data_IF_773820913271
#
_entry.id   IF_773820913271
#
_cell.length_a   1.000
_cell.length_b   1.000
_cell.length_c   1.000
_cell.angle_alpha   90.00
_cell.angle_beta   90.00
_cell.angle_gamma   90.00
#
_symmetry.space_group_name_H-M   'P 1'
#
loop_
_entity.id
_entity.type
_entity.pdbx_description
1 polymer ?
#
# COMPACT_ATOMS: atom_id res chain seq x y z
N UNK A 1 27.68 -7.60 -5.32
CA UNK A 1 27.82 -6.33 -4.12
C UNK A 1 26.95 -7.20 -3.24
N UNK A 2 28.08 -6.99 -2.33
CA UNK A 2 27.70 -7.00 -1.19
C UNK A 2 26.64 -6.24 -0.04
N UNK A 3 25.73 -7.61 0.57
CA UNK A 3 24.62 -7.17 1.36
C UNK A 3 24.98 -6.47 2.75
N UNK A 4 25.10 -5.87 3.26
CA UNK A 4 25.42 -5.19 4.31
C UNK A 4 23.96 -5.10 5.37
N UNK A 5 24.11 -6.43 6.05
CA UNK A 5 22.98 -6.88 7.08
C UNK A 5 23.02 -5.78 7.95
N UNK A 6 22.30 -4.92 9.26
CA UNK A 6 22.13 -4.39 10.48
C UNK A 6 21.30 -5.39 11.70
N UNK A 7 21.83 -5.78 12.13
CA UNK A 7 20.44 -6.20 13.28
C UNK A 7 20.26 -5.13 13.90
N UNK A 8 18.78 -4.88 14.43
CA UNK A 8 18.33 -3.88 15.69
C UNK A 8 16.86 -4.92 16.31
N UNK A 9 17.41 -4.91 17.73
CA UNK A 9 16.16 -5.50 18.63
C UNK A 9 15.70 -4.38 19.34
N UNK A 10 14.42 -4.86 19.67
CA UNK A 10 13.40 -4.29 20.25
C UNK A 10 12.45 -5.08 20.90
N UNK A 11 11.22 -4.94 21.48
CA UNK A 11 10.27 -5.85 22.08
C UNK A 11 9.03 -5.92 21.29
N UNK A 12 9.06 -6.65 19.77
CA UNK A 12 8.00 -6.61 19.11
C UNK A 12 6.40 -7.67 19.09
N UNK A 13 6.68 -8.27 20.08
CA UNK A 13 5.67 -9.43 20.18
C UNK A 13 5.03 -9.55 21.66
N UNK A 14 5.33 -8.85 22.78
CA UNK A 14 4.71 -9.03 24.04
C UNK A 14 5.73 -10.28 24.85
N UNK A 15 6.24 -11.08 23.77
CA UNK A 15 7.40 -11.89 24.74
C UNK A 15 8.67 -11.90 24.76
N UNK A 16 8.77 -11.25 24.84
CA UNK A 16 10.42 -9.93 25.40
C UNK A 16 11.05 -9.00 24.03
N UNK A 17 12.20 -9.38 24.24
CA UNK A 17 12.74 -8.59 23.14
C UNK A 17 13.52 -9.67 21.83
N UNK A 18 12.81 -9.14 20.55
CA UNK A 18 13.50 -9.82 19.52
C UNK A 18 14.47 -8.96 18.45
N UNK A 19 15.34 -9.45 17.75
CA UNK A 19 16.20 -9.13 17.06
C UNK A 19 16.06 -9.19 15.72
N UNK A 20 15.85 -8.60 14.70
CA UNK A 20 15.70 -8.05 13.10
C UNK A 20 17.31 -8.22 12.41
N UNK A 21 17.34 -9.02 11.28
CA UNK A 21 18.71 -8.92 10.69
C UNK A 21 17.86 -8.88 9.29
N UNK A 22 18.37 -7.38 9.18
CA UNK A 22 17.65 -6.84 7.62
C UNK A 22 18.96 -6.14 6.85
N UNK A 23 18.62 -5.97 5.39
CA UNK A 23 19.61 -5.16 4.43
C UNK A 23 19.45 -3.60 4.92
N UNK A 24 20.69 -3.55 5.11
CA UNK A 24 20.71 -1.66 5.67
C UNK A 24 19.72 -1.14 4.77
N UNK A 25 19.48 -1.22 3.40
CA UNK A 25 18.70 -0.96 2.32
C UNK A 25 17.31 -0.68 2.61
N UNK A 26 17.11 -1.92 3.58
CA UNK A 26 15.63 -2.06 4.35
C UNK A 26 15.56 -1.33 5.72
N UNK A 27 16.76 -1.21 6.42
CA UNK A 27 16.53 -0.69 7.19
C UNK A 27 16.24 1.17 7.29
N UNK A 28 16.82 1.82 6.05
CA UNK A 28 16.42 3.15 5.43
C UNK A 28 15.23 2.96 4.96
N UNK A 29 14.80 2.05 4.62
CA UNK A 29 13.14 2.56 3.88
C UNK A 29 11.82 2.28 5.09
N UNK A 30 12.42 1.81 6.35
CA UNK A 30 11.64 1.08 7.71
C UNK A 30 12.01 2.84 8.25
N UNK A 31 13.09 3.24 8.42
CA UNK A 31 13.56 4.58 9.24
C UNK A 31 12.21 5.64 8.56
N UNK A 32 12.66 5.70 6.99
CA UNK A 32 11.41 6.53 6.22
C UNK A 32 9.97 6.43 6.30
N UNK A 33 9.61 5.22 6.70
CA UNK A 33 8.11 5.07 6.08
C UNK A 33 7.58 5.50 7.71
N UNK A 34 8.39 5.07 8.66
CA UNK A 34 8.15 5.29 10.41
C UNK A 34 8.33 6.62 10.39
N UNK A 35 8.92 7.57 9.91
CA UNK A 35 8.91 8.91 10.04
C UNK A 35 8.03 9.28 9.60
N UNK A 36 7.30 9.27 8.23
CA UNK A 36 6.35 9.56 7.43
C UNK A 36 4.69 9.50 8.38
N UNK A 37 5.04 8.28 9.04
CA UNK A 37 4.05 8.03 9.71
C UNK A 37 3.55 8.62 11.13
N UNK A 38 4.56 9.33 11.81
CA UNK A 38 5.04 9.81 12.54
C UNK A 38 4.76 9.23 13.94
N UNK A 39 5.74 7.93 13.57
CA UNK A 39 5.72 6.60 14.73
C UNK A 39 7.37 6.39 14.82
N UNK A 40 7.84 5.56 15.79
CA UNK A 40 9.06 4.96 15.97
C UNK A 40 9.04 3.76 15.36
N UNK A 41 10.57 3.23 14.58
CA UNK A 41 10.65 1.88 13.38
C UNK A 41 9.85 0.88 14.57
N UNK A 42 9.92 0.40 15.93
CA UNK A 42 9.57 -0.31 16.78
C UNK A 42 8.02 -0.16 16.82
N UNK A 43 7.70 0.96 16.87
CA UNK A 43 5.80 0.98 16.63
C UNK A 43 5.21 0.31 15.55
N UNK A 44 5.59 0.71 14.33
CA UNK A 44 5.55 0.29 13.14
C UNK A 44 5.58 -1.17 12.76
N UNK A 45 6.76 -1.72 13.13
CA UNK A 45 7.03 -3.22 13.08
C UNK A 45 6.21 -4.00 14.10
N UNK A 46 5.70 -3.70 15.22
CA UNK A 46 5.44 -3.67 16.58
C UNK A 46 4.24 -4.37 15.49
N UNK A 47 3.30 -3.21 15.37
CA UNK A 47 1.72 -3.19 14.33
C UNK A 47 1.65 -3.95 12.78
N UNK A 48 3.05 -4.23 12.62
CA UNK A 48 2.89 -4.97 11.15
C UNK A 48 3.08 -6.97 11.64
N UNK A 49 3.59 -6.78 12.66
CA UNK A 49 3.92 -8.14 13.04
C UNK A 49 2.95 -8.61 13.50
N UNK A 50 1.83 -7.94 14.41
CA UNK A 50 0.61 -8.00 15.15
C UNK A 50 -0.37 -8.39 14.32
N UNK A 51 -0.26 -8.23 13.01
CA UNK A 51 -1.58 -8.63 12.14
C UNK A 51 -1.28 -10.01 11.30
N UNK A 52 0.12 -10.80 11.60
CA UNK A 52 0.70 -11.84 11.10
C UNK A 52 1.49 -12.53 12.11
N UNK A 53 0.82 -12.87 12.92
CA UNK A 53 1.58 -13.19 14.60
C UNK A 53 2.73 -14.39 13.93
N UNK A 54 1.39 -15.57 13.11
CA UNK A 54 2.27 -16.44 12.72
C UNK A 54 3.32 -16.96 12.02
N UNK A 55 3.76 -15.98 11.04
CA UNK A 55 5.05 -16.15 10.26
C UNK A 55 6.32 -15.30 10.74
N UNK A 56 7.31 -15.67 9.95
CA UNK A 56 8.66 -15.38 10.27
C UNK A 56 8.74 -13.33 9.94
N UNK A 57 8.86 -12.68 11.35
CA UNK A 57 8.71 -11.32 11.75
C UNK A 57 9.93 -10.63 10.45
N UNK A 58 10.89 -11.52 9.96
CA UNK A 58 11.46 -10.64 9.08
C UNK A 58 11.18 -10.68 7.44
N UNK A 59 10.43 -11.76 7.42
CA UNK A 59 9.82 -11.80 5.85
C UNK A 59 8.63 -10.96 5.93
N UNK A 60 7.39 -10.91 6.82
CA UNK A 60 6.58 -9.97 7.37
C UNK A 60 6.74 -8.68 7.45
N UNK A 61 7.60 -8.32 7.52
CA UNK A 61 8.56 -6.98 8.12
C UNK A 61 9.00 -6.69 5.79
N UNK A 62 9.64 -7.40 5.82
CA UNK A 62 10.00 -7.45 4.19
C UNK A 62 9.04 -7.31 3.53
N UNK A 63 8.09 -7.82 3.09
CA UNK A 63 6.73 -7.40 2.76
C UNK A 63 6.03 -6.45 2.82
N UNK A 64 5.76 -5.52 4.27
CA UNK A 64 5.52 -4.66 4.23
C UNK A 64 5.77 -3.20 3.91
N UNK A 65 7.41 -3.41 4.03
CA UNK A 65 8.16 -2.35 3.38
C UNK A 65 8.16 -2.29 1.51
N UNK A 66 7.60 -3.57 1.00
CA UNK A 66 7.84 -3.72 -0.02
C UNK A 66 6.11 -3.20 -0.94
N UNK A 67 5.23 -3.49 0.28
CA UNK A 67 3.81 -2.65 0.05
C UNK A 67 4.03 -0.96 0.14
N UNK A 68 4.47 -0.52 0.83
CA UNK A 68 4.88 0.73 1.58
C UNK A 68 5.58 1.11 0.58
N UNK A 69 6.69 0.86 -0.39
CA UNK A 69 7.21 1.48 -1.67
C UNK A 69 6.31 1.61 -2.67
N UNK A 70 5.61 0.28 -3.26
CA UNK A 70 4.65 0.29 -4.01
C UNK A 70 3.95 0.94 -3.89
N UNK A 71 2.76 1.45 -3.10
CA UNK A 71 2.53 2.16 -2.70
C UNK A 71 2.61 3.44 -2.92
N UNK A 72 3.89 4.05 -2.63
CA UNK A 72 4.52 5.47 -3.15
C UNK A 72 4.78 5.55 -4.45
N UNK A 73 5.25 4.55 -4.71
CA UNK A 73 5.30 4.70 -6.47
C UNK A 73 4.10 4.52 -7.35
N UNK A 74 3.25 4.10 -7.09
CA UNK A 74 1.58 4.52 -7.24
C UNK A 74 1.45 6.12 -7.08
N UNK A 75 1.20 6.56 -6.45
CA UNK A 75 1.36 8.07 -5.57
C UNK A 75 1.52 8.86 -6.63
N UNK A 76 3.26 8.51 -6.72
CA UNK A 76 4.28 9.06 -7.44
C UNK A 76 3.70 9.46 -8.44
N UNK A 77 3.41 8.06 -9.48
CA UNK A 77 2.73 8.15 -10.90
C UNK A 77 1.31 8.97 -11.44
N UNK A 78 0.56 8.69 -10.34
CA UNK A 78 -0.66 9.35 -10.09
C UNK A 78 -0.14 11.08 -9.93
N UNK A 79 0.53 11.45 -9.38
CA UNK A 79 0.50 12.87 -9.22
C UNK A 79 1.16 13.20 -10.60
N UNK A 80 2.42 12.70 -11.01
CA UNK A 80 2.87 13.04 -12.13
C UNK A 80 2.14 12.51 -13.43
N UNK A 81 0.87 12.74 -13.30
CA UNK A 81 -0.43 12.61 -14.83
C UNK A 81 -0.03 10.83 -15.64
N UNK A 82 0.59 10.16 -14.88
CA UNK A 82 1.14 8.56 -15.33
C UNK A 82 -0.46 8.30 -15.77
N UNK A 83 -1.14 7.96 -14.63
CA UNK A 83 -2.55 7.30 -14.29
C UNK A 83 -3.18 8.48 -14.81
N UNK A 84 -3.35 9.73 -15.11
CA UNK A 84 -4.69 10.87 -15.24
C UNK A 84 -4.98 10.80 -17.11
N UNK A 85 -4.56 10.42 -17.68
CA UNK A 85 -4.86 9.90 -19.20
C UNK A 85 -5.83 8.81 -19.17
N UNK A 86 -5.75 7.90 -18.27
CA UNK A 86 -7.06 6.73 -17.95
C UNK A 86 -8.31 7.29 -17.14
N UNK A 87 -8.12 8.78 -16.75
CA UNK A 87 -9.08 9.06 -16.09
C UNK A 87 -9.64 10.46 -16.49
N UNK A 88 -11.18 10.11 -16.90
CA UNK A 88 -12.48 10.87 -17.42
C UNK A 88 -11.81 12.70 -16.28
N UNK A 89 -11.54 12.35 -15.58
CA UNK A 89 -11.60 13.80 -14.85
C UNK A 89 -10.17 14.03 -13.54
N UNK A 90 -8.93 13.82 -14.45
CA UNK A 90 -8.09 13.62 -13.45
C UNK A 90 -7.83 14.40 -12.48
N UNK A 91 -8.35 15.78 -12.25
CA UNK A 91 -8.53 16.55 -11.30
C UNK A 91 -9.08 16.43 -10.41
N UNK A 92 -9.92 15.87 -10.36
CA UNK A 92 -10.96 14.88 -9.20
C UNK A 92 -10.30 14.44 -8.46
N UNK A 93 -9.26 13.44 -8.99
CA UNK A 93 -8.02 12.15 -8.15
C UNK A 93 -6.57 12.87 -7.30
N UNK A 94 -6.26 14.24 -8.56
CA UNK A 94 -5.09 15.02 -7.68
C UNK A 94 -5.43 15.02 -6.36
N UNK A 95 -5.09 15.27 -5.68
CA UNK A 95 -4.99 15.68 -4.30
C UNK A 95 -6.32 14.61 -3.56
N UNK A 96 -6.61 14.09 -4.19
CA UNK A 96 -7.52 12.56 -3.06
C UNK A 96 -6.49 11.94 -2.35
N UNK A 97 -7.24 11.18 -1.46
CA UNK A 97 -6.57 10.36 -0.60
C UNK A 97 -6.27 8.79 -0.88
N UNK A 98 -5.37 8.25 -0.31
CA UNK A 98 -5.25 6.97 -1.06
C UNK A 98 -5.47 5.64 -0.05
N UNK A 99 -6.19 4.67 0.06
CA UNK A 99 -6.54 3.65 0.89
C UNK A 99 -6.35 2.39 0.28
N UNK A 100 -5.56 1.53 1.44
CA UNK A 100 -5.67 0.40 1.14
C UNK A 100 -6.69 -0.53 1.69
N UNK A 101 -6.88 -1.72 0.20
CA UNK A 101 -7.88 -2.14 -0.06
C UNK A 101 -7.27 -3.91 0.26
N UNK A 102 -8.14 -4.72 1.26
CA UNK A 102 -7.58 -6.19 0.94
C UNK A 102 -8.74 -6.67 -0.50
N UNK A 103 -8.43 -8.45 -0.65
CA UNK A 103 -9.12 -8.65 -1.61
C UNK A 103 -11.44 -8.44 -1.59
N UNK A 104 -11.66 -8.61 -0.06
CA UNK A 104 -13.10 -8.31 0.03
C UNK A 104 -13.05 -6.71 0.07
N UNK A 105 -12.59 -6.10 0.27
CA UNK A 105 -12.80 -4.81 0.49
C UNK A 105 -12.69 -4.23 -1.34
N UNK A 106 -11.77 -4.51 -1.81
CA UNK A 106 -11.41 -4.61 -3.34
C UNK A 106 -12.84 -5.14 -4.25
N UNK A 107 -13.02 -6.04 -3.36
CA UNK A 107 -14.70 -6.83 -4.40
C UNK A 107 -15.93 -5.67 -4.09
N UNK A 108 -15.78 -5.41 -3.10
CA UNK A 108 -17.26 -4.65 -2.73
C UNK A 108 -16.97 -2.62 -3.34
N UNK A 109 -15.87 -2.17 -3.01
CA UNK A 109 -15.73 -1.27 -4.13
C UNK A 109 -15.61 -1.86 -5.66
N UNK A 110 -15.48 -2.51 -6.53
CA UNK A 110 -15.74 -2.94 -7.70
C UNK A 110 -17.43 -3.35 -8.22
N UNK A 111 -18.10 -3.73 -6.96
CA UNK A 111 -19.12 -4.71 -7.00
C UNK A 111 -20.34 -3.10 -7.57
N UNK A 112 -20.78 -3.02 -7.91
CA UNK A 112 -21.87 -1.88 -8.52
C UNK A 112 -21.14 -0.76 -9.04
N UNK A 113 -19.91 -0.72 -9.16
CA UNK A 113 -18.98 0.17 -9.56
C UNK A 113 -19.32 0.26 -11.57
N UNK A 114 -19.60 1.80 -11.97
CA UNK A 114 -18.90 2.36 -13.12
C UNK A 114 -17.68 2.11 -13.57
N UNK A 115 -17.64 1.36 -13.90
CA UNK A 115 -15.89 1.19 -14.37
C UNK A 115 -15.87 1.39 -15.90
N UNK A 116 -15.13 2.74 -16.17
CA UNK A 116 -15.17 3.60 -17.71
C UNK A 116 -13.84 2.73 -17.83
N UNK A 117 -12.84 2.72 -17.31
CA UNK A 117 -11.36 1.98 -18.03
C UNK A 117 -10.60 1.00 -16.55
N UNK A 118 -10.03 0.08 -17.39
CA UNK A 118 -9.76 -1.14 -17.31
C UNK A 118 -8.29 -1.11 -18.20
N UNK A 119 -7.06 -1.47 -17.25
CA UNK A 119 -5.77 -1.72 -17.99
C UNK A 119 -4.92 -2.45 -17.06
N UNK A 120 -4.57 -3.52 -17.55
CA UNK A 120 -3.94 -4.68 -17.83
C UNK A 120 -2.10 -4.69 -18.35
N UNK A 121 -1.54 -3.35 -18.39
CA UNK A 121 -0.80 -3.45 -19.18
C UNK A 121 0.38 -3.06 -18.09
N UNK A 122 0.48 -2.67 -17.20
CA UNK A 122 1.29 -3.06 -15.89
C UNK A 122 1.96 -4.10 -15.18
N UNK A 123 1.59 -5.03 -16.06
CA UNK A 123 2.59 -6.40 -15.22
C UNK A 123 1.49 -7.09 -14.28
N UNK A 124 1.91 -6.92 -13.01
CA UNK A 124 1.33 -7.66 -11.44
C UNK A 124 0.16 -6.98 -10.95
N UNK A 125 -0.39 -5.72 -12.27
CA UNK A 125 -1.40 -4.79 -11.57
C UNK A 125 -2.40 -4.21 -12.71
N UNK A 126 -3.57 -4.72 -11.69
CA UNK A 126 -5.10 -4.00 -13.18
C UNK A 126 -4.94 -2.82 -12.68
N UNK A 127 -5.05 -1.82 -13.10
CA UNK A 127 -5.75 -0.84 -13.56
C UNK A 127 -6.92 -0.28 -13.49
N UNK A 128 -8.43 0.10 -12.52
CA UNK A 128 -9.54 0.02 -13.01
C UNK A 128 -9.40 1.82 -12.32
N UNK A 129 -10.52 2.53 -13.26
CA UNK A 129 -11.03 3.96 -13.19
C UNK A 129 -12.47 4.12 -13.61
N UNK A 130 -13.49 4.82 -12.91
CA UNK A 130 -14.20 5.31 -13.19
C UNK A 130 -15.14 5.57 -11.46
N UNK A 131 -16.55 5.35 -11.05
CA UNK A 131 -17.17 5.90 -10.49
C UNK A 131 -17.81 5.10 -9.70
N UNK A 132 -17.65 5.14 -8.13
CA UNK A 132 -17.89 4.46 -6.88
C UNK A 132 -19.34 3.99 -7.13
N UNK A 133 -19.88 3.04 -6.99
CA UNK A 133 -21.38 2.46 -6.64
C UNK A 133 -22.12 3.83 -5.73
N UNK A 134 -22.99 4.14 -6.32
CA UNK A 134 -24.27 5.33 -5.21
C UNK A 134 -24.14 5.07 -3.77
N UNK A 135 -24.20 4.07 -3.78
CA UNK A 135 -24.10 3.67 -2.07
C UNK A 135 -22.87 4.23 -1.30
N UNK A 136 -21.98 4.14 -2.11
CA UNK A 136 -20.26 3.90 -1.75
C UNK A 136 -19.91 5.49 -2.20
N UNK A 137 -21.14 6.10 -2.05
CA UNK A 137 -21.13 7.81 -2.31
C UNK A 137 -20.65 8.61 -3.93
N UNK A 138 -20.92 7.41 -4.76
CA UNK A 138 -20.73 7.84 -6.00
C UNK A 138 -19.87 8.65 -6.99
N UNK A 139 -18.45 8.35 -6.16
CA UNK A 139 -17.52 9.79 -6.59
C UNK A 139 -16.13 8.85 -7.68
N UNK A 140 -15.78 9.75 -7.93
CA UNK A 140 -14.84 8.74 -9.16
C UNK A 140 -13.52 8.45 -8.06
N UNK A 141 -12.93 7.23 -9.22
CA UNK A 141 -11.99 6.52 -8.34
C UNK A 141 -11.37 5.75 -8.83
N UNK A 142 -9.72 5.44 -8.80
CA UNK A 142 -8.77 4.71 -9.94
C UNK A 142 -8.87 3.17 -8.58
N UNK A 143 -8.91 2.23 -8.81
CA UNK A 143 -8.40 1.34 -8.37
C UNK A 143 -6.82 0.70 -9.19
N UNK A 144 -6.32 0.36 -7.84
CA UNK A 144 -5.02 -0.42 -8.56
C UNK A 144 -4.83 -1.79 -7.95
N UNK A 145 -5.15 -2.91 -8.53
CA UNK A 145 -5.08 -4.17 -8.07
C UNK A 145 -4.07 -4.87 -8.22
N UNK A 146 -3.16 -4.89 -6.68
CA UNK A 146 -2.54 -5.99 -7.26
C UNK A 146 -2.67 -7.76 -7.28
N UNK A 147 -1.92 -8.35 -7.70
CA UNK A 147 -2.40 -9.29 -8.69
C UNK A 147 -1.60 -10.72 -7.81
N UNK A 148 -0.47 -9.99 -6.98
CA UNK A 148 0.51 -10.62 -6.14
C UNK A 148 -0.07 -11.55 -4.32
N UNK A 149 -0.18 -12.54 -4.70
CA UNK A 149 -1.10 -13.24 -3.44
C UNK A 149 -0.38 -12.53 -2.01
N UNK A 150 -0.77 -11.97 -1.31
CA UNK A 150 -1.04 -11.60 0.03
C UNK A 150 -0.05 -9.72 -0.08
N UNK A 151 -0.33 -9.28 -0.78
CA UNK A 151 -0.07 -7.98 -0.78
C UNK A 151 -1.26 -7.10 -1.03
N UNK A 152 -1.83 -5.96 -0.54
CA UNK A 152 -2.97 -5.19 -0.82
C UNK A 152 -3.13 -4.23 -1.62
N UNK A 153 -4.39 -4.12 -2.28
CA UNK A 153 -4.45 -3.08 -3.36
C UNK A 153 -4.78 -1.56 -2.88
N UNK A 154 -4.51 -1.01 -3.98
CA UNK A 154 -4.41 0.58 -3.59
C UNK A 154 -5.49 0.94 -4.48
N UNK A 155 -6.84 2.05 -3.27
CA UNK A 155 -7.40 2.50 -4.05
C UNK A 155 -7.05 4.17 -3.67
N UNK A 156 -7.15 5.28 -4.84
CA UNK A 156 -7.42 6.79 -4.79
C UNK A 156 -8.61 7.11 -4.97
N UNK A 157 -9.09 8.41 -3.77
CA UNK A 157 -10.32 8.59 -4.00
C UNK A 157 -10.39 9.75 -3.15
N UNK A 158 -11.50 10.84 -3.53
CA UNK A 158 -11.80 11.59 -3.49
C UNK A 158 -12.07 11.69 -1.58
N UNK A 159 -11.62 12.34 -0.33
CA UNK A 159 -12.03 12.14 1.30
C UNK A 159 -13.29 11.90 1.60
N UNK A 160 -13.66 11.09 1.49
CA UNK A 160 -15.21 10.32 2.41
C UNK A 160 -15.44 11.35 3.49
N UNK A 161 -16.21 12.12 3.23
CA UNK A 161 -16.99 13.12 4.32
C UNK A 161 -17.80 13.00 4.76
#
# INVERSE_FOLDING_TARGET
MDKTFKVRTAELSGTGRSSLRLEESTWAAIDSIALRAGVRWQDWAREIIRKKPHFNKTGVIRAAVAEELMADQFVAMAQLGFIADSISEPHAVLGAGYYRLDDAQLKVELEGADVTTQDDSFGAFVLYAGTRAPALGGEPFVVIQNQLKGFLHLMIAPAIS
#
